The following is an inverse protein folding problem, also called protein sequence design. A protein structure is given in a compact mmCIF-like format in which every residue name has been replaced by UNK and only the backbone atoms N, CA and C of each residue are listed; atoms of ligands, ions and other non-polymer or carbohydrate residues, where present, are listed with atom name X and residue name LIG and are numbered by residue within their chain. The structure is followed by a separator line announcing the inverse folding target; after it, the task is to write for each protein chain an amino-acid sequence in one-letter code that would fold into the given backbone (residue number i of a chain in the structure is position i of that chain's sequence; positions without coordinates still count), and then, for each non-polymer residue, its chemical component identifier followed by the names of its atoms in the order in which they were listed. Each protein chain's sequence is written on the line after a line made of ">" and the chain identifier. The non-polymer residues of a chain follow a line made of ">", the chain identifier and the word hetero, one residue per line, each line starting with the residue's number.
data_IF_660181262447
#
_entry.id   IF_660181262447
#
_cell.length_a   1.000
_cell.length_b   1.000
_cell.length_c   1.000
_cell.angle_alpha   90.00
_cell.angle_beta   90.00
_cell.angle_gamma   90.00
#
_symmetry.space_group_name_H-M   'P 1'
#
loop_
_entity.id
_entity.type
_entity.pdbx_description
1 polymer ?
#
# COMPACT_ATOMS: atom_id res chain seq x y z
N UNK A 1 -21.26 -22.09 21.64
CA UNK A 1 -20.11 -21.66 20.36
C UNK A 1 -20.98 -22.76 19.18
N UNK A 2 -21.49 -22.17 18.33
CA UNK A 2 -22.20 -23.13 17.59
C UNK A 2 -20.98 -23.46 16.40
N UNK A 3 -20.74 -24.67 15.56
CA UNK A 3 -19.82 -25.30 14.37
C UNK A 3 -19.51 -23.34 13.23
N UNK A 4 -18.50 -22.75 13.62
CA UNK A 4 -17.82 -22.07 12.59
C UNK A 4 -17.06 -22.92 11.55
N UNK A 5 -17.86 -23.40 10.15
CA UNK A 5 -17.40 -24.04 9.93
C UNK A 5 -16.46 -22.90 9.16
N UNK A 6 -15.52 -22.73 9.44
CA UNK A 6 -14.29 -22.16 8.92
C UNK A 6 -13.84 -22.49 7.43
N UNK A 7 -13.21 -21.78 6.53
CA UNK A 7 -12.83 -22.68 5.29
C UNK A 7 -12.53 -23.46 5.09
N UNK A 8 -13.22 -24.78 5.05
CA UNK A 8 -12.97 -25.83 3.88
C UNK A 8 -13.64 -25.26 2.72
N UNK A 9 -12.38 -25.30 1.40
CA UNK A 9 -12.54 -24.60 0.37
C UNK A 9 -12.65 -26.20 0.14
N UNK A 10 -14.05 -26.63 -0.55
CA UNK A 10 -14.76 -28.08 -0.80
C UNK A 10 -14.45 -28.11 -2.56
N UNK A 11 -12.82 -28.40 -2.30
CA UNK A 11 -12.88 -28.57 -3.82
C UNK A 11 -13.33 -29.43 -4.78
N UNK A 12 -14.05 -29.94 -3.89
CA UNK A 12 -15.57 -31.41 -4.45
C UNK A 12 -16.93 -30.76 -5.07
N UNK A 13 -16.53 -29.19 -5.11
CA UNK A 13 -17.72 -28.40 -6.12
C UNK A 13 -17.25 -28.12 -7.22
N UNK A 14 -15.83 -28.77 -7.30
CA UNK A 14 -15.72 -28.03 -8.67
C UNK A 14 -15.75 -29.58 -9.61
N UNK A 15 -16.87 -29.95 -9.74
CA UNK A 15 -17.53 -31.52 -10.81
C UNK A 15 -17.79 -30.27 -12.03
N UNK A 16 -17.80 -29.14 -12.37
CA UNK A 16 -18.05 -28.45 -13.30
C UNK A 16 -17.25 -29.22 -14.67
N UNK A 17 -16.93 -28.88 -15.54
CA UNK A 17 -16.55 -29.29 -17.36
C UNK A 17 -15.80 -28.56 -16.83
N UNK A 18 -14.33 -29.49 -17.99
CA UNK A 18 -13.38 -28.21 -18.39
C UNK A 18 -13.03 -26.63 -18.89
N UNK A 19 -14.65 -26.21 -19.37
CA UNK A 19 -15.01 -24.75 -19.33
C UNK A 19 -15.23 -24.33 -17.82
N UNK A 20 -15.60 -24.74 -16.67
CA UNK A 20 -15.55 -24.32 -15.76
C UNK A 20 -14.49 -23.92 -15.05
N UNK A 21 -13.28 -24.95 -14.47
CA UNK A 21 -11.64 -24.89 -14.23
C UNK A 21 -11.30 -23.37 -14.93
N UNK A 22 -11.10 -23.79 -16.36
CA UNK A 22 -10.36 -22.49 -17.19
C UNK A 22 -11.03 -20.92 -17.15
N UNK A 23 -12.85 -21.09 -16.68
CA UNK A 23 -12.80 -19.91 -16.29
C UNK A 23 -12.86 -19.09 -14.68
N UNK A 24 -12.52 -20.40 -14.09
CA UNK A 24 -12.31 -20.28 -12.45
C UNK A 24 -10.92 -19.42 -12.59
N UNK A 25 -9.44 -20.58 -13.43
CA UNK A 25 -8.37 -20.00 -13.20
C UNK A 25 -8.21 -18.41 -13.45
N UNK A 26 -8.92 -18.39 -14.86
CA UNK A 26 -9.11 -16.95 -15.69
C UNK A 26 -9.36 -15.92 -14.47
N UNK A 27 -10.32 -15.94 -13.55
CA UNK A 27 -10.95 -15.09 -12.36
C UNK A 27 -9.90 -14.94 -12.01
N UNK A 28 -9.66 -16.21 -11.13
CA UNK A 28 -8.19 -15.95 -9.91
C UNK A 28 -7.26 -14.97 -10.83
N UNK A 29 -6.58 -15.27 -11.44
CA UNK A 29 -5.29 -14.25 -12.34
C UNK A 29 -5.63 -13.04 -12.28
N UNK A 30 -7.20 -12.74 -12.82
CA UNK A 30 -7.64 -11.42 -13.14
C UNK A 30 -8.06 -10.63 -11.29
N UNK A 31 -8.13 -11.56 -10.09
CA UNK A 31 -8.11 -10.93 -9.08
C UNK A 31 -6.82 -11.14 -8.77
N UNK A 32 -5.81 -11.65 -8.69
CA UNK A 32 -4.45 -11.06 -8.68
C UNK A 32 -4.13 -9.85 -9.21
N UNK A 33 -4.08 -9.47 -10.20
CA UNK A 33 -3.96 -8.36 -10.93
C UNK A 33 -4.77 -7.37 -10.26
N UNK A 34 -5.89 -7.48 -10.61
CA UNK A 34 -6.62 -6.30 -9.72
C UNK A 34 -6.35 -5.69 -8.18
N UNK A 35 -5.72 -7.17 -7.22
CA UNK A 35 -5.46 -6.63 -5.65
C UNK A 35 -4.03 -6.51 -6.02
N UNK A 36 -3.76 -6.55 -6.66
CA UNK A 36 -1.97 -6.01 -7.17
C UNK A 36 -2.24 -4.51 -7.39
N UNK A 37 -2.93 -4.47 -8.56
CA UNK A 37 -3.37 -2.84 -9.11
C UNK A 37 -3.62 -1.63 -7.89
N UNK A 38 -4.62 -2.50 -7.06
CA UNK A 38 -5.44 -1.62 -6.17
C UNK A 38 -4.41 -0.70 -5.17
N UNK A 39 -3.64 -1.64 -4.71
CA UNK A 39 -2.43 -1.35 -3.39
C UNK A 39 -1.25 -0.93 -4.12
N UNK A 40 -0.79 -1.17 -5.56
CA UNK A 40 0.33 -0.40 -6.32
C UNK A 40 1.14 0.48 -5.76
N UNK A 41 0.01 2.06 -6.06
CA UNK A 41 0.14 2.79 -6.06
C UNK A 41 0.38 3.39 -4.40
N UNK A 42 -0.44 2.85 -3.52
CA UNK A 42 0.08 2.91 -1.77
C UNK A 42 1.69 2.16 -1.47
N UNK A 43 1.58 1.32 -1.84
CA UNK A 43 2.70 0.64 -2.32
C UNK A 43 4.07 1.67 -2.61
N UNK A 44 3.91 2.42 -3.93
CA UNK A 44 5.10 2.74 -4.58
C UNK A 44 5.46 4.59 -3.69
N UNK A 45 4.45 4.76 -2.74
CA UNK A 45 4.44 5.95 -1.94
C UNK A 45 5.57 5.58 -1.08
N UNK A 46 4.76 4.10 0.17
CA UNK A 46 5.52 3.98 1.07
C UNK A 46 6.95 4.02 0.52
N UNK A 47 7.23 2.72 -0.53
CA UNK A 47 8.62 2.80 -1.10
C UNK A 47 9.62 3.84 -1.28
N UNK A 48 9.01 4.77 -1.71
CA UNK A 48 9.37 6.01 -2.20
C UNK A 48 9.56 7.31 -0.92
N UNK A 49 9.04 7.05 0.48
CA UNK A 49 8.56 8.03 1.41
C UNK A 49 10.09 8.24 1.31
N UNK A 50 11.18 7.78 1.41
CA UNK A 50 12.19 8.04 2.29
C UNK A 50 12.91 9.48 1.48
N UNK A 51 12.69 8.98 0.18
CA UNK A 51 13.48 9.41 -1.24
C UNK A 51 12.69 11.06 -1.42
N UNK A 52 10.92 10.76 -1.40
CA UNK A 52 10.56 12.35 -1.91
C UNK A 52 10.50 12.87 -0.88
N UNK A 53 10.74 12.57 0.89
CA UNK A 53 11.10 13.66 1.38
C UNK A 53 12.66 14.12 1.63
N UNK A 54 13.38 13.33 1.28
CA UNK A 54 14.64 13.72 0.85
C UNK A 54 14.86 14.88 -0.02
N UNK A 55 14.09 15.01 -1.02
CA UNK A 55 14.05 15.75 -2.31
C UNK A 55 13.27 17.11 -2.05
N UNK A 56 12.45 16.97 -0.98
CA UNK A 56 11.94 18.21 -0.34
C UNK A 56 12.32 18.98 0.61
N UNK A 57 13.42 18.13 1.09
CA UNK A 57 14.32 18.62 2.37
C UNK A 57 13.58 18.35 3.59
N UNK A 58 12.60 17.35 3.91
CA UNK A 58 11.57 17.33 4.59
C UNK A 58 12.01 15.71 5.19
N UNK A 59 13.07 15.28 5.12
CA UNK A 59 13.55 13.89 6.14
C UNK A 59 12.60 13.37 7.06
N UNK A 60 12.69 14.31 7.74
CA UNK A 60 12.48 14.56 9.26
C UNK A 60 10.39 14.09 8.88
N UNK A 61 9.72 14.39 7.95
CA UNK A 61 8.40 14.16 7.42
C UNK A 61 8.37 13.02 7.03
N UNK A 62 9.25 11.82 6.58
CA UNK A 62 8.80 10.53 5.89
C UNK A 62 7.77 10.09 6.42
N UNK A 63 7.35 9.58 8.38
CA UNK A 63 5.87 8.65 8.65
C UNK A 63 4.80 9.69 8.01
N UNK A 64 4.91 10.90 7.95
CA UNK A 64 3.17 11.51 7.26
C UNK A 64 3.16 11.14 6.21
N UNK A 65 3.49 10.54 4.97
CA UNK A 65 3.37 9.85 3.90
C UNK A 65 2.50 8.76 4.27
N UNK A 66 3.14 7.76 5.14
CA UNK A 66 1.67 6.75 5.55
C UNK A 66 0.96 7.29 6.66
N UNK A 67 1.06 8.15 7.69
CA UNK A 67 -0.19 8.99 8.55
C UNK A 67 -1.38 8.84 7.39
N UNK A 68 -1.18 9.77 6.16
CA UNK A 68 -2.20 10.56 5.50
C UNK A 68 -2.51 9.52 4.64
N UNK A 69 -2.20 8.50 4.23
CA UNK A 69 -2.69 7.43 3.60
C UNK A 69 -3.75 6.74 4.30
N UNK A 70 -3.48 6.10 5.76
CA UNK A 70 -3.85 5.32 6.65
C UNK A 70 -4.85 6.80 6.99
N UNK A 71 -5.16 8.04 7.46
CA UNK A 71 -6.05 9.16 7.51
C UNK A 71 -6.90 9.47 6.09
N UNK A 72 -6.70 8.78 4.57
CA UNK A 72 -7.45 8.91 3.76
C UNK A 72 -7.53 7.60 3.56
N UNK A 73 -7.66 7.16 4.16
CA UNK A 73 -8.31 5.14 4.23
C UNK A 73 -9.47 4.84 5.06
N UNK A 74 -9.35 5.63 6.39
CA UNK A 74 -10.37 5.80 7.51
C UNK A 74 -11.18 6.78 6.61
N UNK A 75 -11.08 8.22 6.62
CA UNK A 75 -12.30 8.87 6.26
C UNK A 75 -12.67 8.58 4.84
N UNK A 76 -12.05 8.13 3.40
CA UNK A 76 -12.90 7.80 2.38
C UNK A 76 -13.43 6.25 2.54
N UNK A 77 -12.84 5.52 3.52
CA UNK A 77 -14.17 4.22 4.42
C UNK A 77 -15.20 4.81 5.14
N UNK A 78 -15.35 5.59 5.68
CA UNK A 78 -16.43 6.19 6.69
C UNK A 78 -17.47 7.11 6.19
N UNK A 79 -17.10 7.52 4.78
CA UNK A 79 -17.46 8.63 3.70
C UNK A 79 -18.16 7.59 2.40
N UNK A 80 -17.58 6.88 1.95
CA UNK A 80 -17.84 5.58 1.07
C UNK A 80 -18.93 4.85 2.11
N UNK A 81 -19.02 4.52 3.41
CA UNK A 81 -20.07 3.89 4.15
C UNK A 81 -21.62 4.30 4.06
N UNK A 82 -21.03 5.58 4.03
CA UNK A 82 -22.74 6.80 4.06
C UNK A 82 -23.16 6.94 2.74
N UNK A 83 -22.41 7.24 2.15
CA UNK A 83 -22.69 8.50 0.60
C UNK A 83 -22.79 7.08 -0.70
N UNK A 84 -21.96 5.98 -0.70
CA UNK A 84 -21.34 5.54 -2.11
C UNK A 84 -22.70 4.35 -2.15
N UNK A 85 -23.72 4.29 -0.95
CA UNK A 85 -24.56 3.32 -1.08
C UNK A 85 -25.64 3.03 -2.53
N UNK A 86 -25.84 4.05 -2.87
CA UNK A 86 -26.79 4.45 -3.99
C UNK A 86 -26.29 4.34 -5.76
N UNK A 87 -24.90 4.65 -5.29
CA UNK A 87 -24.31 4.62 -6.80
C UNK A 87 -23.64 2.86 -7.57
N UNK A 88 -23.63 2.59 -8.29
CA UNK A 88 -23.31 1.73 -9.18
C UNK A 88 -21.70 1.18 -8.28
N UNK A 89 -21.32 0.23 -8.39
CA UNK A 89 -20.11 -0.26 -8.63
C UNK A 89 -19.04 0.31 -9.65
N UNK A 90 -19.87 0.38 -10.28
CA UNK A 90 -18.89 0.87 -11.84
C UNK A 90 -18.61 2.05 -11.30
N UNK A 91 -19.68 3.31 -11.27
CA UNK A 91 -19.63 4.99 -10.97
C UNK A 91 -18.72 4.97 -9.62
N UNK A 92 -18.51 3.91 -8.63
CA UNK A 92 -17.86 4.40 -7.75
C UNK A 92 -16.35 3.72 -7.94
N UNK A 93 -15.73 2.86 -8.73
CA UNK A 93 -14.50 2.54 -8.86
C UNK A 93 -14.35 3.39 -10.66
N UNK A 94 -14.99 4.02 -11.08
CA UNK A 94 -14.55 5.20 -12.14
C UNK A 94 -14.38 6.46 -11.45
N UNK A 95 -15.33 6.69 -9.97
CA UNK A 95 -14.65 7.74 -9.43
C UNK A 95 -13.51 8.11 -8.88
N UNK A 96 -13.18 6.19 -8.39
CA UNK A 96 -11.89 6.09 -7.73
C UNK A 96 -10.58 6.46 -8.66
N UNK A 97 -10.74 5.69 -10.06
CA UNK A 97 -10.04 6.02 -11.22
C UNK A 97 -10.18 6.93 -11.52
N UNK A 98 -10.64 8.00 -11.41
CA UNK A 98 -10.00 9.43 -11.87
C UNK A 98 -9.36 10.05 -10.45
N UNK A 99 -10.15 10.00 -9.02
CA UNK A 99 -8.79 10.39 -7.86
C UNK A 99 -7.75 10.21 -8.06
N UNK A 100 -7.32 8.58 -8.47
CA UNK A 100 -5.51 8.14 -8.44
C UNK A 100 -5.37 8.86 -9.61
N UNK A 101 -5.93 9.20 -10.77
CA UNK A 101 -5.24 9.86 -11.90
C UNK A 101 -4.76 11.60 -11.68
N UNK A 102 -5.87 12.25 -10.94
CA UNK A 102 -5.48 13.63 -10.19
C UNK A 102 -4.02 13.17 -9.58
N UNK A 103 -4.47 12.29 -8.45
CA UNK A 103 -3.18 11.65 -7.60
C UNK A 103 -1.81 11.25 -8.15
N UNK A 104 -1.65 10.84 -9.27
CA UNK A 104 -0.52 10.54 -10.03
C UNK A 104 -0.12 12.33 -10.54
N UNK A 105 -1.26 12.81 -11.49
CA UNK A 105 -0.34 14.37 -11.56
C UNK A 105 0.02 15.62 -10.74
N UNK A 106 -1.16 15.28 -9.46
CA UNK A 106 -0.43 16.00 -8.52
C UNK A 106 1.17 15.79 -8.05
N UNK A 107 1.15 14.17 -8.11
CA UNK A 107 2.89 13.81 -8.21
C UNK A 107 3.74 13.99 -8.38
N UNK A 108 3.53 14.10 -10.26
CA UNK A 108 4.00 14.14 -11.58
C UNK A 108 4.48 15.91 -10.87
N UNK A 109 3.66 17.26 -10.92
CA UNK A 109 3.65 18.18 -10.85
C UNK A 109 4.22 18.38 -9.73
N UNK A 110 4.26 18.45 -8.22
CA UNK A 110 4.87 18.48 -7.21
C UNK A 110 6.45 18.17 -7.14
N UNK A 111 6.94 16.82 -7.97
CA UNK A 111 8.47 16.88 -8.59
C UNK A 111 8.53 17.70 -9.26
N UNK A 112 7.76 18.70 -10.20
CA UNK A 112 8.79 19.19 -10.88
C UNK A 112 9.20 20.97 -10.22
N UNK A 113 8.64 20.71 -8.85
CA UNK A 113 8.64 21.97 -8.09
C UNK A 113 9.61 21.75 -7.40
N UNK A 114 10.77 20.51 -7.21
CA UNK A 114 11.80 20.58 -6.16
C UNK A 114 13.18 21.14 -6.65
N UNK A 115 13.45 22.12 -5.73
CA UNK A 115 14.15 23.06 -5.95
C UNK A 115 13.40 24.39 -5.98
N UNK A 116 12.78 24.29 -6.34
CA UNK A 116 11.85 25.94 -7.25
C UNK A 116 11.11 26.53 -5.98
N UNK A 117 9.98 25.27 -5.53
CA UNK A 117 8.83 25.85 -4.24
C UNK A 117 9.01 24.33 -3.70
N UNK A 118 10.32 23.85 -3.18
CA UNK A 118 10.27 22.53 -2.47
C UNK A 118 9.12 22.63 -1.29
N UNK A 119 8.56 23.74 -0.73
CA UNK A 119 7.28 23.26 0.46
C UNK A 119 6.02 23.26 0.00
N UNK A 120 5.57 23.83 -1.48
CA UNK A 120 5.04 23.66 -2.36
C UNK A 120 4.57 22.18 -2.53
N UNK A 121 5.68 21.80 -3.92
CA UNK A 121 5.55 20.66 -3.74
C UNK A 121 5.77 19.75 -3.20
N UNK A 122 5.80 19.89 -1.72
CA UNK A 122 5.95 18.59 -0.85
C UNK A 122 4.86 18.53 -0.23
N UNK A 123 3.68 19.52 -0.14
CA UNK A 123 2.38 19.27 0.36
C UNK A 123 1.57 18.89 -0.71
N UNK A 124 1.82 19.44 -1.76
CA UNK A 124 1.32 18.28 -3.26
C UNK A 124 1.38 17.50 -3.06
N UNK A 125 2.61 17.10 -2.81
CA UNK A 125 2.89 15.08 -3.12
C UNK A 125 2.08 14.54 -1.94
N UNK A 126 1.87 15.69 -0.74
CA UNK A 126 0.03 14.56 0.89
C UNK A 126 -0.19 14.86 0.36
N UNK A 127 -0.96 15.83 -0.66
CA UNK A 127 -2.49 15.66 -1.11
C UNK A 127 -2.60 14.56 -2.29
N UNK A 128 -1.81 14.48 -2.73
CA UNK A 128 -1.50 13.52 -3.49
C UNK A 128 -1.42 12.05 -3.18
N UNK A 129 -0.72 11.82 -1.90
CA UNK A 129 -0.69 10.67 -0.89
C UNK A 129 -2.15 10.49 -0.59
N UNK A 130 -2.43 11.42 -0.03
CA UNK A 130 -4.17 11.07 0.51
C UNK A 130 -4.82 10.68 -1.10
N UNK A 131 -4.93 10.94 -1.89
CA UNK A 131 -5.89 10.66 -3.27
C UNK A 131 -5.38 9.21 -3.63
N UNK A 132 -4.02 8.42 -3.29
CA UNK A 132 -3.45 7.30 -3.72
C UNK A 132 -4.14 6.37 -2.83
N UNK A 133 -4.15 6.88 -1.03
CA UNK A 133 -5.09 5.92 -0.11
C UNK A 133 -6.57 5.73 -0.44
N UNK A 134 -6.90 7.56 -0.99
CA UNK A 134 -8.48 7.21 -1.07
C UNK A 134 -8.68 6.26 -2.37
N UNK A 135 -8.14 6.20 -3.53
CA UNK A 135 -8.39 5.21 -4.41
C UNK A 135 -8.14 3.67 -3.89
N UNK A 136 -7.10 3.41 -3.24
CA UNK A 136 -6.90 2.17 -2.55
C UNK A 136 -7.96 2.30 -1.80
N UNK A 137 -8.43 2.45 -0.81
CA UNK A 137 -9.97 2.17 -0.37
C UNK A 137 -11.10 2.39 -0.81
N UNK A 138 -11.00 3.12 -2.26
CA UNK A 138 -12.48 2.97 -2.81
C UNK A 138 -12.12 1.59 -3.47
N UNK A 139 -11.37 1.21 -4.00
CA UNK A 139 -11.21 -0.18 -4.52
C UNK A 139 -11.45 -1.19 -4.10
N UNK A 140 -10.60 -1.18 -2.74
CA UNK A 140 -10.63 -2.65 -1.50
C UNK A 140 -12.37 -2.61 -1.11
N UNK A 141 -13.00 -1.84 -1.02
CA UNK A 141 -14.13 -1.83 -0.59
C UNK A 141 -15.48 -2.08 -1.49
N UNK A 142 -15.06 -2.22 -2.90
CA UNK A 142 -15.99 -2.54 -3.87
C UNK A 142 -15.69 -3.92 -4.49
N UNK A 143 -14.24 -4.25 -4.81
CA UNK A 143 -13.81 -5.71 -4.88
C UNK A 143 -14.27 -6.44 -4.28
N UNK A 144 -14.07 -6.41 -3.14
CA UNK A 144 -14.33 -7.15 -1.93
C UNK A 144 -15.96 -7.32 -1.91
N UNK A 145 -16.62 -6.28 -2.04
CA UNK A 145 -18.26 -6.53 -2.31
C UNK A 145 -18.75 -7.14 -3.20
N UNK A 146 -17.69 -7.20 -4.54
CA UNK A 146 -18.28 -7.82 -5.64
C UNK A 146 -17.54 -9.45 -5.27
N UNK A 147 -16.82 -10.06 -4.56
CA UNK A 147 -15.96 -11.03 -4.36
C UNK A 147 -17.32 -11.98 -2.98
N UNK A 148 -18.04 -11.16 -2.73
CA UNK A 148 -19.02 -11.84 -2.31
C UNK A 148 -20.19 -13.02 -2.83
N UNK A 149 -20.25 -12.42 -4.38
CA UNK A 149 -21.18 -13.08 -4.93
C UNK A 149 -20.23 -13.96 -5.99
N UNK A 150 -18.69 -14.41 -6.04
CA UNK A 150 -18.09 -15.04 -6.67
C UNK A 150 -17.26 -16.31 -5.79
N UNK A 151 -16.76 -17.08 -6.24
CA UNK A 151 -16.07 -18.61 -5.21
C UNK A 151 -15.60 -17.47 -4.48
N UNK A 152 -15.49 -18.87 -3.11
CA UNK A 152 -15.05 -17.95 -2.32
C UNK A 152 -13.31 -17.92 -2.36
N UNK A 153 -12.79 -18.73 -2.89
CA UNK A 153 -11.38 -19.08 -3.02
C UNK A 153 -10.80 -18.10 -3.78
N UNK A 154 -11.55 -16.62 -4.26
CA UNK A 154 -11.06 -15.75 -4.84
C UNK A 154 -10.86 -14.50 -4.28
N UNK A 155 -11.22 -14.37 -2.55
CA UNK A 155 -10.91 -14.00 -2.16
C UNK A 155 -9.12 -13.90 -1.44
N UNK A 156 -9.10 -14.97 -1.49
CA UNK A 156 -7.69 -15.82 -1.59
C UNK A 156 -6.27 -15.51 -2.79
N UNK A 157 -7.21 -15.29 -3.73
CA UNK A 157 -6.58 -14.49 -4.76
C UNK A 157 -6.21 -13.04 -4.78
N UNK A 158 -7.03 -12.42 -4.56
CA UNK A 158 -7.39 -10.93 -4.24
C UNK A 158 -6.14 -10.28 -3.23
N UNK A 159 -6.13 -11.47 -2.13
CA UNK A 159 -5.16 -11.15 -0.89
C UNK A 159 -3.57 -11.45 -1.52
N UNK A 160 -3.61 -12.52 -2.08
CA UNK A 160 -2.29 -12.83 -2.61
C UNK A 160 -1.69 -11.56 -3.67
N UNK A 161 -2.62 -11.11 -4.28
CA UNK A 161 -2.13 -10.00 -5.22
C UNK A 161 -2.25 -8.61 -4.56
N UNK A 162 -2.95 -8.27 -3.56
CA UNK A 162 -2.44 -7.43 -2.73
C UNK A 162 -0.95 -7.36 -1.84
N UNK A 163 -0.72 -8.45 -1.34
CA UNK A 163 0.69 -8.99 -1.27
C UNK A 163 1.74 -8.87 -2.11
N UNK A 164 1.53 -9.22 -3.45
CA UNK A 164 2.53 -9.50 -4.44
C UNK A 164 2.63 -7.56 -4.52
N UNK A 165 1.37 -6.72 -4.32
CA UNK A 165 2.15 -5.24 -5.07
C UNK A 165 2.79 -4.78 -3.91
N UNK A 166 3.54 -5.03 -2.35
CA UNK A 166 4.07 -4.65 -2.14
C UNK A 166 5.76 -4.81 -2.61
N UNK A 167 5.63 -6.16 -3.23
CA UNK A 167 7.02 -6.58 -3.57
C UNK A 167 7.18 -5.82 -4.51
N UNK A 168 6.40 -5.97 -6.21
CA UNK A 168 6.46 -5.10 -7.46
C UNK A 168 6.62 -3.88 -7.36
N UNK A 169 5.93 -3.22 -6.42
CA UNK A 169 5.84 -1.46 -6.11
C UNK A 169 7.16 -1.30 -5.75
N UNK A 170 7.86 -1.91 -4.90
CA UNK A 170 9.13 -1.41 -4.67
C UNK A 170 10.39 -1.59 -5.17
N UNK A 171 10.43 -3.25 -5.74
CA UNK A 171 11.03 -3.34 -6.86
C UNK A 171 11.31 -2.38 -8.06
N UNK A 172 9.92 -2.16 -8.57
CA UNK A 172 10.01 -1.51 -9.92
C UNK A 172 10.08 0.11 -9.51
N UNK A 173 10.12 0.66 -8.44
CA UNK A 173 10.08 2.21 -7.95
C UNK A 173 12.10 2.14 -7.94
N UNK A 174 12.27 1.23 -7.48
CA UNK A 174 13.94 0.68 -7.03
C UNK A 174 14.71 1.09 -8.74
N UNK A 175 13.95 -0.17 -9.22
CA UNK A 175 14.38 -0.06 -10.79
C UNK A 175 14.45 0.98 -11.36
N UNK A 176 13.05 2.07 -11.52
CA UNK A 176 12.74 3.13 -11.95
C UNK A 176 13.76 4.21 -11.80
N UNK A 177 14.25 4.18 -10.84
CA UNK A 177 14.77 5.46 -10.11
C UNK A 177 16.53 5.25 -10.56
N UNK A 178 16.55 3.97 -10.43
CA UNK A 178 17.99 3.60 -10.59
C UNK A 178 18.18 3.56 -12.31
N UNK A 179 17.38 3.48 -13.17
CA UNK A 179 17.88 3.78 -14.64
C UNK A 179 17.86 5.00 -15.26
N UNK A 180 17.86 6.31 -13.85
CA UNK A 180 17.44 7.51 -13.96
C UNK A 180 16.24 7.99 -14.52
N UNK A 181 14.92 7.51 -14.80
CA UNK A 181 13.21 7.89 -14.63
C UNK A 181 13.24 8.43 -13.91
N UNK A 182 13.28 9.76 -13.99
CA UNK A 182 12.75 10.94 -13.61
C UNK A 182 10.91 10.72 -12.43
N UNK A 183 11.32 10.89 -11.28
CA UNK A 183 9.87 10.96 -10.47
C UNK A 183 8.77 11.39 -11.58
N UNK A 184 8.18 12.37 -11.76
CA UNK A 184 7.44 13.15 -12.57
C UNK A 184 7.15 11.95 -13.65
N UNK A 185 8.35 12.06 -14.78
CA UNK A 185 7.80 10.65 -15.51
C UNK A 185 7.23 9.76 -14.91
N UNK A 186 7.89 8.73 -14.15
CA UNK A 186 7.77 7.49 -13.60
C UNK A 186 5.79 7.32 -12.92
N UNK A 187 5.35 8.78 -12.43
CA UNK A 187 4.50 8.65 -11.33
C UNK A 187 3.21 8.84 -12.50
N UNK A 188 3.37 10.08 -13.50
CA UNK A 188 2.43 10.01 -14.28
C UNK A 188 2.14 9.08 -15.62
N UNK A 189 3.24 8.15 -15.73
CA UNK A 189 3.19 6.90 -16.86
C UNK A 189 3.16 5.76 -16.41
N UNK A 190 2.25 5.71 -15.02
CA UNK A 190 1.32 4.72 -14.37
C UNK A 190 -0.29 5.30 -15.03
N UNK A 191 -0.63 6.33 -14.92
CA UNK A 191 -2.20 6.63 -15.49
C UNK A 191 -2.63 5.34 -16.66
N UNK A 192 -2.18 4.99 -17.29
CA UNK A 192 -2.52 4.45 -18.54
C UNK A 192 -2.77 2.67 -17.76
N UNK A 193 -1.92 2.42 -16.95
CA UNK A 193 -1.64 1.09 -15.95
C UNK A 193 -3.18 0.53 -15.55
N UNK A 194 -3.76 2.11 -14.77
CA UNK A 194 -5.23 1.67 -14.42
C UNK A 194 -6.31 1.96 -15.00
N UNK A 195 -5.95 2.18 -16.77
CA UNK A 195 -6.75 1.67 -17.50
C UNK A 195 -7.05 -0.10 -18.13
N UNK A 196 -5.86 -0.77 -17.58
CA UNK A 196 -6.10 -2.18 -16.95
C UNK A 196 -6.86 -2.04 -16.31
N UNK A 197 -6.48 -1.76 -14.70
CA UNK A 197 -7.11 -2.09 -13.73
C UNK A 197 -9.00 -2.09 -13.85
N UNK A 198 -9.04 -0.50 -14.71
CA UNK A 198 -10.80 -0.59 -14.61
C UNK A 198 -11.84 -1.41 -15.52
N UNK A 199 -10.24 -2.56 -16.74
CA UNK A 199 -10.73 -3.15 -17.69
C UNK A 199 -11.40 -4.64 -17.26
N UNK A 200 -10.35 -4.80 -16.48
CA UNK A 200 -10.80 -6.10 -15.45
C UNK A 200 -11.39 -6.24 -14.46
N UNK A 201 -11.84 -4.94 -13.76
CA UNK A 201 -13.04 -4.47 -12.99
C UNK A 201 -14.25 -4.82 -13.50
N UNK A 202 -14.58 -4.65 -15.02
CA UNK A 202 -15.86 -4.39 -15.41
C UNK A 202 -16.41 -5.80 -16.03
N UNK A 203 -15.31 -6.58 -16.19
CA UNK A 203 -15.45 -7.81 -16.18
C UNK A 203 -15.90 -8.50 -15.27
N UNK A 204 -14.88 -8.50 -14.48
CA UNK A 204 -15.31 -9.17 -12.85
C UNK A 204 -16.60 -9.28 -12.76
N UNK A 205 -16.90 -7.52 -12.13
CA UNK A 205 -18.22 -7.27 -11.84
C UNK A 205 -19.53 -7.63 -12.81
N UNK A 206 -19.04 -7.82 -14.20
CA UNK A 206 -19.66 -8.40 -14.72
C UNK A 206 -20.36 -9.76 -14.89
N UNK A 207 -19.46 -10.72 -14.81
CA UNK A 207 -19.64 -12.16 -14.25
C UNK A 207 -19.92 -12.04 -12.97
N UNK A 208 -19.85 -11.43 -11.85
CA UNK A 208 -20.46 -11.72 -10.22
C UNK A 208 -22.08 -11.25 -10.71
N UNK A 209 -22.53 -10.34 -11.19
CA UNK A 209 -23.80 -9.69 -11.65
C UNK A 209 -24.84 -11.41 -12.28
N UNK A 210 -23.57 -12.06 -12.81
CA UNK A 210 -24.42 -12.99 -13.62
C UNK A 210 -24.54 -14.00 -12.65
N UNK A 211 -23.39 -14.37 -11.81
CA UNK A 211 -23.97 -15.02 -11.27
C UNK A 211 -24.88 -14.82 -10.07
N UNK A 212 -25.27 -13.60 -9.58
CA UNK A 212 -26.41 -13.51 -8.65
C UNK A 212 -27.76 -13.78 -8.94
N UNK A 213 -27.55 -13.20 -10.41
CA UNK A 213 -29.05 -13.39 -10.72
C UNK A 213 -29.17 -15.04 -11.12
N UNK A 214 -28.18 -15.83 -11.05
CA UNK A 214 -28.21 -16.95 -11.82
C UNK A 214 -28.72 -17.75 -9.90
N UNK A 215 -28.53 -17.40 -8.75
CA UNK A 215 -28.61 -17.74 -7.41
C UNK A 215 -29.94 -17.20 -6.93
N UNK A 216 -29.78 -15.78 -7.70
CA UNK A 216 -31.40 -15.33 -7.51
C UNK A 216 -32.51 -15.99 -7.79
N UNK A 217 -32.36 -16.67 -9.21
CA UNK A 217 -33.62 -17.30 -9.74
C UNK A 217 -33.60 -18.40 -9.19
N UNK A 218 -32.54 -19.38 -8.83
CA UNK A 218 -32.59 -20.93 -8.02
C UNK A 218 -33.17 -20.48 -7.04
N UNK A 219 -32.72 -19.29 -5.84
CA UNK A 219 -33.39 -19.58 -5.12
C UNK A 219 -34.60 -18.36 -4.26
N UNK A 220 -35.39 -17.64 -5.45
CA UNK A 220 -36.43 -18.02 -5.45
C UNK A 220 -37.28 -19.01 -5.91
N UNK A 221 -36.99 -20.20 -5.89
CA UNK A 221 -37.94 -21.69 -6.33
C UNK A 221 -37.58 -22.54 -5.00
N UNK A 222 -37.23 -21.92 -3.89
CA UNK A 222 -36.67 -22.66 -2.86
C UNK A 222 -36.90 -21.84 -1.50
N UNK A 223 -37.09 -20.91 -1.08
CA UNK A 223 -36.86 -19.90 0.16
C UNK A 223 -38.37 -18.98 0.36
N UNK A 224 -39.06 -18.95 1.69
CA UNK A 224 -39.43 -17.93 2.02
C UNK A 224 -38.75 -16.47 2.46
N UNK A 225 -39.87 -15.57 2.64
CA UNK A 225 -39.30 -14.19 2.45
C UNK A 225 -38.40 -14.03 4.28
N UNK A 226 -38.53 -14.93 4.64
CA UNK A 226 -37.62 -14.45 5.92
C UNK A 226 -36.65 -14.52 6.22
N UNK A 227 -35.38 -15.01 5.00
CA UNK A 227 -34.30 -15.00 5.25
C UNK A 227 -33.19 -13.81 4.93
N UNK A 228 -34.14 -12.66 3.85
CA UNK A 228 -33.88 -11.78 3.23
C UNK A 228 -32.97 -10.47 3.76
N UNK A 229 -33.32 -10.45 5.43
CA UNK A 229 -32.89 -8.90 5.46
C UNK A 229 -31.55 -9.14 6.18
N UNK A 230 -30.51 -8.88 5.39
CA UNK A 230 -29.36 -8.40 5.35
C UNK A 230 -30.01 -7.02 6.62
N UNK A 231 -29.10 -7.27 7.83
CA UNK A 231 -29.51 -5.94 8.70
C UNK A 231 -28.53 -4.81 8.59
N UNK A 232 -29.31 -3.75 7.79
CA UNK A 232 -28.15 -2.36 8.12
C UNK A 232 -27.98 -1.66 9.36
N UNK A 233 -26.26 -1.81 9.20
CA UNK A 233 -26.01 -1.58 10.18
C UNK A 233 -26.13 -0.22 11.03
N UNK A 234 -26.92 0.26 12.25
CA UNK A 234 -27.69 0.76 12.76
C UNK A 234 -27.07 1.05 14.09
N UNK A 235 -27.15 1.84 14.38
CA UNK A 235 -26.29 2.44 15.99
C UNK A 235 -26.73 1.36 17.19
N UNK A 236 -27.67 0.96 16.68
CA UNK A 236 -28.77 0.14 17.78
C UNK A 236 -27.74 -1.48 17.53
N UNK A 237 -27.50 -1.87 16.61
CA UNK A 237 -27.10 -3.00 15.82
C UNK A 237 -25.17 -3.19 16.24
N UNK A 238 -24.41 -2.20 15.93
CA UNK A 238 -23.64 -1.96 15.96
C UNK A 238 -22.72 -3.00 17.26
N UNK A 239 -23.33 -2.81 18.49
CA UNK A 239 -22.59 -3.44 20.03
C UNK A 239 -22.70 -4.73 19.69
N UNK A 240 -24.03 -5.42 18.87
CA UNK A 240 -23.87 -6.84 18.41
C UNK A 240 -22.63 -7.39 17.76
N UNK A 241 -22.34 -6.90 16.47
CA UNK A 241 -21.82 -6.87 15.35
C UNK A 241 -20.43 -6.71 16.11
N UNK A 242 -20.00 -5.40 16.99
CA UNK A 242 -18.67 -5.35 17.92
C UNK A 242 -18.62 -6.90 18.58
N UNK A 243 -19.87 -7.25 19.61
CA UNK A 243 -19.74 -8.95 20.24
C UNK A 243 -18.99 -9.61 19.48
N UNK A 244 -19.99 -9.93 18.10
CA UNK A 244 -19.17 -10.93 17.43
C UNK A 244 -18.15 -10.74 17.15
N UNK A 245 -17.94 -9.74 16.22
CA UNK A 245 -16.36 -9.40 15.52
C UNK A 245 -15.65 -8.71 16.19
N UNK A 246 -15.55 -7.81 17.03
CA UNK A 246 -14.36 -7.07 17.68
C UNK A 246 -13.43 -7.33 18.02
N UNK A 247 -13.33 -8.46 18.32
CA UNK A 247 -12.33 -8.99 19.09
C UNK A 247 -11.04 -9.53 17.82
N UNK A 248 -11.75 -9.57 16.59
CA UNK A 248 -11.18 -10.23 15.23
C UNK A 248 -10.57 -8.35 15.33
N UNK A 249 -11.48 -7.51 14.38
CA UNK A 249 -11.37 -6.42 14.45
C UNK A 249 -9.97 -5.64 15.43
N UNK A 250 -10.04 -5.87 16.94
CA UNK A 250 -9.01 -5.33 17.72
C UNK A 250 -7.77 -6.06 17.52
N UNK A 251 -7.85 -7.41 16.64
CA UNK A 251 -6.45 -8.26 16.80
C UNK A 251 -5.44 -7.63 15.17
N UNK A 252 -6.73 -7.38 14.53
CA UNK A 252 -6.44 -6.75 13.19
C UNK A 252 -5.35 -5.31 13.33
N UNK A 253 -6.47 -4.68 14.50
CA UNK A 253 -5.68 -3.29 14.06
C UNK A 253 -4.94 -3.15 14.58
N UNK A 254 -4.63 -3.60 16.15
CA UNK A 254 -3.25 -3.70 17.16
C UNK A 254 -2.33 -4.46 15.81
N UNK A 255 -2.64 -5.39 14.91
CA UNK A 255 -1.50 -6.23 14.26
C UNK A 255 -0.90 -5.00 13.47
N UNK A 256 -1.73 -4.38 12.53
CA UNK A 256 -1.36 -2.97 11.24
C UNK A 256 -0.74 -2.38 12.46
N UNK A 257 -1.17 -1.53 13.25
CA UNK A 257 -0.94 -0.74 14.17
C UNK A 257 0.63 -0.76 14.47
N UNK A 258 1.07 -2.14 15.20
CA UNK A 258 2.64 -2.53 15.15
C UNK A 258 3.19 -2.22 13.95
N UNK A 259 2.75 -3.22 13.04
CA UNK A 259 3.63 -3.45 11.88
C UNK A 259 4.25 -1.44 11.11
N UNK A 260 2.92 -0.83 11.00
CA UNK A 260 3.52 0.57 10.29
C UNK A 260 4.07 1.09 11.97
N UNK A 261 4.13 1.14 13.18
CA UNK A 261 5.52 1.43 14.19
C UNK A 261 6.60 1.33 13.14
N UNK A 262 6.64 -0.07 13.36
CA UNK A 262 7.99 -0.84 12.51
C UNK A 262 8.68 -0.18 12.11
N UNK A 263 7.33 -0.41 10.59
CA UNK A 263 7.75 -0.05 9.20
C UNK A 263 8.28 1.69 9.07
N UNK A 264 7.07 2.51 9.50
CA UNK A 264 6.83 3.92 8.93
C UNK A 264 8.05 4.59 10.40
N UNK A 265 7.78 4.21 11.66
CA UNK A 265 8.63 4.49 12.71
C UNK A 265 10.14 4.30 12.93
N UNK A 266 10.55 3.07 12.84
CA UNK A 266 11.88 2.54 13.27
C UNK A 266 12.91 1.96 11.72
N UNK A 267 12.42 1.19 10.67
CA UNK A 267 12.96 1.20 9.79
C UNK A 267 13.75 2.53 8.77
N UNK A 268 12.58 3.45 8.86
CA UNK A 268 13.31 4.78 8.66
C UNK A 268 14.34 5.22 8.44
N UNK A 269 14.29 5.31 10.15
CA UNK A 269 15.24 6.04 11.34
C UNK A 269 16.91 5.01 10.62
N UNK A 270 16.88 3.96 10.95
CA UNK A 270 18.14 2.89 10.73
C UNK A 270 18.27 3.11 9.44
N UNK A 271 17.79 3.35 8.30
CA UNK A 271 18.57 3.55 6.89
C UNK A 271 18.42 5.00 6.22
N UNK A 272 19.06 6.09 7.66
CA UNK A 272 19.30 7.23 6.85
C UNK A 272 20.82 7.42 6.63
N UNK A 273 21.81 6.87 7.66
CA UNK A 273 22.94 6.83 7.49
C UNK A 273 23.77 5.41 6.90
N UNK A 274 24.05 5.39 5.71
CA UNK A 274 24.31 4.03 5.67
C UNK A 274 25.92 4.13 5.58
N UNK A 275 26.41 2.71 6.06
CA UNK A 275 27.93 2.36 5.83
C UNK A 275 28.12 2.49 4.30
N UNK A 276 29.58 3.36 4.16
CA UNK A 276 29.98 3.29 2.73
C UNK A 276 30.42 2.10 2.18
N UNK A 277 30.28 0.83 2.84
CA UNK A 277 30.60 -0.57 2.19
C UNK A 277 29.88 -1.16 1.01
N UNK A 278 28.41 -0.12 0.70
CA UNK A 278 27.76 -0.46 -0.18
C UNK A 278 27.07 0.64 -0.90
N UNK A 279 27.36 1.61 -1.72
CA UNK A 279 26.54 3.09 -2.06
C UNK A 279 25.06 2.62 -2.68
N UNK A 280 25.15 1.39 -3.69
CA UNK A 280 24.01 0.97 -4.04
C UNK A 280 22.70 0.06 -3.48
N UNK A 281 23.00 -0.64 -2.23
CA UNK A 281 22.22 -1.72 -1.32
C UNK A 281 21.71 -0.44 -0.11
N UNK A 282 22.77 0.16 -0.10
CA UNK A 282 22.51 1.36 1.32
C UNK A 282 21.56 2.39 0.93
N UNK A 283 21.64 2.97 -0.05
CA UNK A 283 20.85 3.91 -0.82
C UNK A 283 19.62 3.10 -1.20
N UNK A 284 19.57 2.16 -1.32
CA UNK A 284 18.25 2.12 -1.34
C UNK A 284 17.33 0.99 -0.60
N UNK A 285 18.34 1.04 0.81
CA UNK A 285 18.03 -0.10 1.62
C UNK A 285 16.49 0.19 2.43
N UNK A 286 15.61 0.77 2.47
CA UNK A 286 14.61 1.65 2.91
C UNK A 286 13.52 0.39 2.15
N UNK A 287 13.46 1.14 0.82
CA UNK A 287 13.11 0.41 -0.54
C UNK A 287 13.24 -0.94 -0.30
N UNK A 288 14.20 -1.31 -0.51
CA UNK A 288 14.34 -2.77 -0.46
C UNK A 288 13.63 -3.58 0.96
N UNK A 289 13.71 -3.11 1.63
CA UNK A 289 13.08 -2.87 3.63
C UNK A 289 11.47 -3.40 3.32
N UNK A 290 10.96 -2.71 2.21
CA UNK A 290 9.61 -2.27 2.03
C UNK A 290 9.20 -4.13 1.15
N UNK A 291 10.47 -4.12 0.40
CA UNK A 291 10.32 -5.38 -1.13
C UNK A 291 10.15 -7.03 0.14
N UNK A 292 11.34 -6.75 1.14
CA UNK A 292 11.41 -7.87 2.13
C UNK A 292 9.72 -7.92 2.42
N UNK A 293 9.71 -7.03 3.23
CA UNK A 293 8.29 -7.24 4.26
C UNK A 293 7.21 -7.40 3.24
N UNK A 294 6.80 -6.96 2.02
CA UNK A 294 6.06 -7.37 1.13
C UNK A 294 6.23 -9.05 0.95
N UNK A 295 6.92 -9.65 0.71
CA UNK A 295 7.48 -11.00 0.30
C UNK A 295 7.00 -11.58 1.82
N UNK A 296 7.03 -10.93 3.16
CA UNK A 296 6.43 -11.95 4.46
C UNK A 296 4.91 -11.91 4.44
N UNK A 297 4.68 -10.05 3.60
CA UNK A 297 2.81 -10.41 4.28
C UNK A 297 2.46 -11.19 2.84
N UNK A 298 3.09 -11.43 1.72
CA UNK A 298 2.67 -12.43 0.61
C UNK A 298 2.68 -13.73 1.16
N UNK A 299 3.64 -13.78 1.72
CA UNK A 299 3.86 -15.93 2.58
C UNK A 299 2.75 -15.84 3.43
N UNK A 300 2.31 -14.73 4.38
CA UNK A 300 1.55 -14.80 5.45
C UNK A 300 0.22 -14.94 4.65
N UNK A 301 -0.34 -13.92 4.02
CA UNK A 301 -1.63 -14.81 2.87
C UNK A 301 -1.78 -15.80 2.40
N UNK A 302 -0.49 -16.41 2.07
CA UNK A 302 -0.88 -17.33 1.50
C UNK A 302 -1.01 -18.52 2.18
N UNK A 303 0.12 -18.76 3.75
CA UNK A 303 0.14 -19.65 4.66
C UNK A 303 -1.16 -19.74 5.19
N UNK A 304 -2.07 -19.10 5.57
CA UNK A 304 -3.54 -18.78 6.04
C UNK A 304 -4.41 -20.14 5.16
N UNK A 305 -4.63 -20.17 3.87
CA UNK A 305 -4.77 -21.30 3.19
C UNK A 305 -4.87 -22.93 3.40
N UNK A 306 -3.30 -22.86 4.07
CA UNK A 306 -2.57 -24.17 4.40
C UNK A 306 -2.65 -24.07 6.01
N UNK A 307 -2.73 -23.54 6.94
CA UNK A 307 -2.28 -22.81 8.42
C UNK A 307 -3.33 -22.46 8.89
N UNK A 308 -4.72 -22.59 8.71
CA UNK A 308 -5.85 -21.84 9.67
C UNK A 308 -5.65 -21.62 11.24
N UNK A 309 -5.04 -20.67 11.64
CA UNK A 309 -4.63 -20.67 13.23
C UNK A 309 -6.19 -19.95 14.19
N UNK A 310 -6.55 -20.77 14.91
CA UNK A 310 -7.82 -20.20 15.52
C UNK A 310 -7.32 -19.56 16.84
N UNK A 311 -5.79 -18.98 17.21
CA UNK A 311 -5.39 -18.53 18.03
C UNK A 311 -4.57 -16.99 17.43
N UNK A 312 -5.79 -16.02 17.12
CA UNK A 312 -5.32 -15.29 16.17
C UNK A 312 -4.51 -14.17 17.31
N UNK A 313 -5.42 -14.26 17.97
CA UNK A 313 -4.24 -13.24 19.77
C UNK A 313 -2.72 -13.51 19.96
N UNK A 314 -2.21 -14.48 19.82
CA UNK A 314 -1.13 -15.10 19.92
C UNK A 314 -0.25 -14.37 18.68
N UNK A 315 -1.01 -14.41 17.54
CA UNK A 315 0.17 -13.45 16.25
C UNK A 315 -0.25 -11.97 16.72
N UNK A 316 -0.81 -11.56 16.90
CA UNK A 316 -0.62 -9.95 18.02
C UNK A 316 0.45 -9.46 19.06
N UNK A 317 0.21 -10.80 19.92
CA UNK A 317 1.44 -10.81 20.59
C UNK A 317 2.32 -10.93 20.75
N UNK A 318 3.06 -11.93 19.44
CA UNK A 318 4.55 -12.24 18.69
C UNK A 318 4.71 -10.60 18.10
N UNK A 319 3.59 -9.71 17.37
CA UNK A 319 4.24 -8.35 16.61
C UNK A 319 4.23 -7.06 17.55
N UNK A 320 3.23 -7.87 19.05
CA UNK A 320 3.74 -6.36 19.87
C UNK A 320 5.24 -7.14 20.46
N UNK A 321 5.57 -8.05 20.36
CA UNK A 321 6.76 -8.18 20.95
C UNK A 321 8.23 -8.08 19.98
N UNK A 322 7.41 -8.32 18.55
CA UNK A 322 8.58 -7.99 17.62
C UNK A 322 8.74 -6.20 17.49
N UNK A 323 7.51 -5.54 17.54
CA UNK A 323 7.94 -4.28 17.64
C UNK A 323 8.69 -3.21 18.83
N UNK A 324 8.36 -4.20 20.27
CA UNK A 324 9.59 -3.99 21.27
C UNK A 324 11.41 -4.33 20.64
N UNK A 325 11.09 -5.58 20.47
CA UNK A 325 12.19 -5.91 20.15
C UNK A 325 12.70 -4.98 18.94
N UNK A 326 12.47 -4.30 18.38
CA UNK A 326 12.88 -3.85 16.58
C UNK A 326 13.08 -2.22 17.92
N UNK A 327 12.40 -2.14 18.56
CA UNK A 327 12.80 -0.77 18.75
C UNK A 327 14.07 -0.63 19.84
N UNK A 328 14.20 -1.40 20.47
CA UNK A 328 15.57 -1.94 21.31
C UNK A 328 16.22 -2.11 20.84
N UNK A 329 16.69 -2.88 19.20
CA UNK A 329 17.67 -3.03 18.06
C UNK A 329 18.09 -1.46 18.02
N UNK A 330 16.82 -0.64 17.20
CA UNK A 330 17.35 0.89 17.21
C UNK A 330 17.95 1.58 18.42
N UNK A 331 17.33 1.64 19.44
CA UNK A 331 17.89 2.29 20.48
C UNK A 331 19.49 1.82 20.71
N UNK A 332 19.57 0.45 20.58
CA UNK A 332 21.09 -0.19 20.72
C UNK A 332 21.89 0.60 19.61
N UNK A 333 21.80 0.27 18.14
CA UNK A 333 22.11 1.17 17.02
C UNK A 333 22.39 2.99 17.04
N UNK A 334 21.35 3.31 17.66
CA UNK A 334 21.80 4.85 18.09
C UNK A 334 22.55 5.41 18.93
N UNK A 335 22.68 4.32 20.24
CA UNK A 335 23.48 4.50 20.97
C UNK A 335 25.01 4.15 20.69
N UNK A 336 24.83 2.78 20.21
CA UNK A 336 26.69 2.46 19.38
C UNK A 336 27.23 3.52 18.49
N UNK A 337 26.12 4.05 17.60
CA UNK A 337 26.76 5.39 16.87
C UNK A 337 27.16 6.82 17.62
N UNK A 338 26.15 6.86 19.13
CA UNK A 338 26.81 8.26 19.83
C UNK A 338 27.97 8.01 20.46
N UNK A 339 28.32 6.71 21.08
CA UNK A 339 29.31 6.18 21.77
C UNK A 339 30.88 6.16 20.85
N UNK A 340 30.32 5.92 19.95
CA UNK A 340 31.69 6.18 18.44
C UNK A 340 31.37 7.19 18.10
N UNK A 341 31.04 8.23 17.68
CA UNK A 341 30.90 9.87 17.89
C UNK A 341 31.51 10.20 18.95
N UNK A 342 31.48 9.74 20.35
CA UNK A 342 32.34 10.20 21.24
C UNK A 342 33.40 9.66 21.41
N UNK A 343 33.70 8.67 21.09
CA UNK A 343 35.22 8.31 20.55
C UNK A 343 35.78 8.64 19.44
N UNK A 344 35.71 9.38 18.89
CA UNK A 344 36.16 10.07 18.07
C UNK A 344 36.11 11.30 18.37
N UNK A 345 35.52 12.13 19.01
CA UNK A 345 35.95 13.66 19.86
C UNK A 345 36.93 13.69 20.32
N UNK A 346 37.72 12.42 20.57
CA UNK A 346 39.19 12.22 22.02
C UNK A 346 40.49 12.19 21.02
N UNK A 347 40.33 13.00 19.56
CA UNK A 347 42.03 12.40 19.03
C UNK A 347 41.80 13.47 17.67
N UNK A 348 41.04 14.19 16.60
CA UNK A 348 41.13 14.56 15.69
C UNK A 348 40.20 15.76 15.55
N UNK A 349 40.69 16.73 14.58
CA UNK A 349 40.57 18.29 14.03
C UNK A 349 39.68 18.00 13.47
N UNK A 350 38.24 18.65 13.56
CA UNK A 350 37.48 18.30 11.80
C UNK A 350 37.97 18.89 10.77
N UNK A 351 38.60 18.24 10.03
CA UNK A 351 38.36 18.59 8.19
C UNK A 351 37.27 18.85 7.96
N UNK A 352 36.41 19.84 8.09
CA UNK A 352 35.24 19.92 7.13
C UNK A 352 35.63 19.37 5.40
N UNK A 353 35.11 18.03 5.15
CA UNK A 353 35.22 17.66 3.50
C UNK A 353 34.07 17.79 3.11
N UNK A 354 34.09 19.46 2.44
CA UNK A 354 32.96 19.92 1.60
C UNK A 354 32.31 18.51 0.80
N UNK A 355 30.94 18.32 0.89
CA UNK A 355 30.04 17.43 0.30
C UNK A 355 30.05 17.83 -1.59
N UNK A 356 30.86 18.03 -1.88
CA UNK A 356 31.40 17.60 -3.84
C UNK A 356 30.15 17.02 -4.63
N UNK A 357 29.49 18.70 -5.03
CA UNK A 357 28.13 17.66 -6.24
C UNK A 357 28.69 17.69 -7.67
N UNK A 358 30.44 17.77 -7.72
CA UNK A 358 30.64 17.28 -8.78
C UNK A 358 30.73 15.85 -9.00
N UNK A 359 30.60 14.73 -8.47
CA UNK A 359 30.31 13.42 -8.61
C UNK A 359 28.91 12.83 -9.10
N UNK A 360 28.33 13.70 -9.90
CA UNK A 360 27.25 13.04 -10.32
C UNK A 360 27.65 12.93 -11.88
N UNK A 361 27.48 11.55 -12.01
CA UNK A 361 28.47 11.39 -13.70
C UNK A 361 27.20 12.66 -14.85
N UNK A 362 27.42 13.58 -15.29
CA UNK A 362 27.34 14.28 -16.18
C UNK A 362 26.72 13.51 -17.58
N UNK A 363 25.22 13.22 -17.68
CA UNK A 363 24.85 12.55 -18.92
C UNK A 363 23.85 13.69 -19.49
N UNK A 364 25.10 14.25 -20.48
CA UNK A 364 24.60 14.88 -21.54
C UNK A 364 22.93 15.94 -22.12
N UNK A 365 23.33 17.15 -22.55
CA UNK A 365 22.71 18.11 -22.95
C UNK A 365 21.08 18.45 -22.38
N UNK A 366 20.72 19.92 -22.50
CA UNK A 366 20.88 20.86 -23.12
C UNK A 366 21.11 22.33 -22.61
N UNK A 367 22.08 23.08 -23.31
CA UNK A 367 22.88 24.31 -23.16
C UNK A 367 21.52 25.75 -22.92
N UNK A 368 21.54 26.14 -21.81
CA UNK A 368 20.96 27.86 -22.28
C UNK A 368 20.98 28.38 -20.88
N UNK A 369 22.58 29.26 -21.51
CA UNK A 369 22.75 30.74 -21.04
C UNK A 369 23.55 31.30 -19.61
N UNK A 370 24.37 31.79 -19.84
CA UNK A 370 24.82 32.74 -19.16
C UNK A 370 23.89 33.65 -19.30
N UNK A 371 23.97 34.54 -18.16
CA UNK A 371 24.09 35.93 -18.21
C UNK A 371 23.97 36.39 -16.52
N UNK A 372 25.19 36.89 -16.16
CA UNK A 372 25.55 38.06 -15.34
C UNK A 372 24.56 38.63 -14.14
N UNK A 373 25.24 38.79 -12.82
CA UNK A 373 25.05 39.29 -11.79
C UNK A 373 26.47 38.94 -11.02
N UNK A 374 27.86 39.94 -11.57
CA UNK A 374 28.45 40.29 -10.08
C UNK A 374 27.81 40.88 -9.32
N UNK A 375 28.69 40.76 -8.19
CA UNK A 375 27.93 41.31 -6.85
C UNK A 375 28.88 41.09 -5.59
N UNK A 376 30.31 41.59 -5.47
CA UNK A 376 31.00 41.53 -4.70
C UNK A 376 30.49 42.09 -3.40
N UNK A 377 31.36 41.77 -1.78
CA UNK A 377 30.44 41.87 -0.90
C UNK A 377 30.56 42.95 0.15
N UNK A 378 29.90 43.12 0.85
CA UNK A 378 29.61 44.59 2.23
C UNK A 378 29.25 43.41 3.20
#
# INVERSE_FOLDING_TARGET
>A
MRNLKIFRVDLSDMSGGKGDRRQYNVLFAEEIILGLLNNYGYTLVIAGAQDIARLFDKTNLMPLFTTVMLFAAFATGAVHARVAAPFSYRQRVGLAMIIQSIGYLLFGTAFLLVGVQSEVGFWMAQLATFLVGAFQTIGEINNLSILNSLPNGLVGAWGFGTGVSQFVGSISYVIAINLGISYSTFFVGLIPVYLVYWALFLRVEKLARLNEKEHAAAEDSLLTEESRKSLKLTSKTFPNVFRMGGIIILNMAATYAFNYLIESGFADRATLHPEPFTAAVAVNSYALGVSVYGIGTMLARLSVAWFPTSRIGLITILQLINSVSSHELYLLACIGKFQGMMGSFGGLKPTIIPYDRSVCPAGGFINFGCSLWDGSPG
#
